data_IF_543709164544
#
_entry.id   IF_543709164544
#
_cell.length_a   1.000
_cell.length_b   1.000
_cell.length_c   1.000
_cell.angle_alpha   90.00
_cell.angle_beta   90.00
_cell.angle_gamma   90.00
#
_symmetry.space_group_name_H-M   'P 1'
#
loop_
_entity.id
_entity.type
_entity.pdbx_description
1 polymer ?
#
# COMPACT_ATOMS: atom_id res chain seq x y z
N UNK A 1 37.25 5.90 39.10
CA UNK A 1 38.93 6.12 38.65
C UNK A 1 38.96 4.40 38.03
N UNK A 2 38.67 3.16 38.20
CA UNK A 2 38.75 1.86 37.68
C UNK A 2 38.61 1.77 35.94
N UNK A 3 37.52 2.21 35.98
CA UNK A 3 37.53 2.17 34.05
C UNK A 3 37.85 2.96 33.23
N UNK A 4 38.96 3.93 33.98
CA UNK A 4 39.93 4.54 33.14
C UNK A 4 41.07 3.50 32.36
N UNK A 5 41.48 2.97 33.72
CA UNK A 5 42.99 2.27 33.95
C UNK A 5 42.89 1.17 32.80
N UNK A 6 41.31 0.46 32.74
CA UNK A 6 41.43 -0.90 32.39
C UNK A 6 41.09 -0.37 30.25
N UNK A 7 40.37 0.81 30.05
CA UNK A 7 40.85 1.82 28.72
C UNK A 7 42.05 1.27 27.99
N UNK A 8 42.71 2.12 29.19
CA UNK A 8 44.52 2.67 28.46
C UNK A 8 44.65 1.17 28.43
N UNK A 9 44.74 0.30 29.40
CA UNK A 9 45.61 -1.05 29.14
C UNK A 9 45.25 -2.04 27.87
N UNK A 10 43.44 -2.25 27.98
CA UNK A 10 43.56 -2.37 26.69
C UNK A 10 43.68 -2.25 25.22
N UNK A 11 43.44 -0.66 24.78
CA UNK A 11 43.85 0.53 24.05
C UNK A 11 45.28 0.51 23.60
N UNK A 12 46.11 0.51 24.72
CA UNK A 12 47.55 1.43 24.73
C UNK A 12 48.33 0.19 24.85
N UNK A 13 47.84 -1.14 25.10
CA UNK A 13 49.37 -2.11 25.75
C UNK A 13 48.58 -3.85 24.73
N UNK A 14 47.35 -3.85 24.42
CA UNK A 14 46.95 -5.03 24.27
C UNK A 14 46.99 -4.98 22.70
N UNK A 15 46.63 -4.23 22.14
CA UNK A 15 46.30 -4.13 20.88
C UNK A 15 47.66 -3.85 20.14
N UNK A 16 48.55 -3.17 20.42
CA UNK A 16 50.03 -3.18 19.51
C UNK A 16 50.73 -4.32 20.05
N UNK A 17 50.29 -5.04 21.14
CA UNK A 17 51.27 -6.25 21.38
C UNK A 17 50.38 -7.47 21.20
N UNK A 18 49.23 -7.24 20.18
CA UNK A 18 48.74 -8.52 19.56
C UNK A 18 48.71 -7.97 18.04
N UNK A 19 48.94 -7.07 17.76
CA UNK A 19 49.11 -6.57 16.17
C UNK A 19 50.38 -7.39 15.58
N UNK A 20 51.24 -7.85 15.98
CA UNK A 20 52.06 -8.48 15.16
C UNK A 20 51.70 -10.23 14.94
N UNK A 21 51.35 -10.21 16.04
CA UNK A 21 50.26 -11.80 15.69
C UNK A 21 49.22 -11.96 14.69
N UNK A 22 48.54 -10.82 14.80
CA UNK A 22 47.25 -11.24 13.44
C UNK A 22 47.64 -11.01 12.37
N UNK A 23 48.33 -9.82 12.11
CA UNK A 23 49.59 -9.85 11.25
C UNK A 23 49.80 -10.87 9.98
N UNK A 24 50.08 -12.04 10.71
CA UNK A 24 50.28 -13.16 9.39
C UNK A 24 48.89 -14.31 9.35
N UNK A 25 48.16 -14.09 9.74
CA UNK A 25 46.34 -14.43 9.39
C UNK A 25 45.71 -13.94 8.47
N UNK A 26 46.22 -12.85 8.33
CA UNK A 26 45.47 -11.97 6.77
C UNK A 26 46.26 -11.80 5.41
N UNK A 27 46.78 -12.42 5.08
CA UNK A 27 47.10 -12.45 3.35
C UNK A 27 45.46 -12.49 2.37
N UNK A 28 44.64 -12.83 3.43
CA UNK A 28 43.04 -13.30 2.14
C UNK A 28 42.14 -11.78 1.97
N UNK A 29 42.61 -10.69 2.38
CA UNK A 29 42.20 -9.16 2.74
C UNK A 29 42.38 -8.37 1.44
N UNK A 30 43.74 -8.78 0.46
CA UNK A 30 44.10 -7.79 0.11
C UNK A 30 43.92 -7.99 -1.08
N UNK A 31 42.58 -8.61 -1.25
CA UNK A 31 41.44 -8.51 -2.82
C UNK A 31 40.34 -8.85 -2.61
N UNK A 32 39.74 -7.94 -1.54
CA UNK A 32 38.54 -7.43 -1.40
C UNK A 32 38.50 -6.68 -2.99
N UNK A 33 38.20 -7.32 -3.39
CA UNK A 33 37.58 -6.76 -4.64
C UNK A 33 36.40 -5.97 -4.70
N UNK A 34 36.68 -4.45 -4.91
CA UNK A 34 35.53 -3.36 -4.79
C UNK A 34 34.09 -3.81 -5.39
N UNK A 35 33.30 -4.03 -4.55
CA UNK A 35 32.05 -4.62 -5.20
C UNK A 35 31.66 -2.83 -5.27
N UNK A 36 32.41 -2.75 -6.71
CA UNK A 36 31.41 -1.52 -7.12
C UNK A 36 29.51 -1.88 -8.17
N UNK A 37 29.09 -1.51 -6.76
CA UNK A 37 27.60 -1.89 -7.18
C UNK A 37 27.25 -0.46 -7.70
N UNK A 38 26.87 -0.87 -8.91
CA UNK A 38 26.40 0.04 -10.26
C UNK A 38 24.75 0.51 -9.95
N UNK A 39 24.47 1.07 -9.45
CA UNK A 39 22.96 1.88 -9.18
C UNK A 39 22.55 2.64 -10.25
N UNK A 40 23.10 2.08 -11.73
CA UNK A 40 22.61 3.04 -12.85
C UNK A 40 21.35 3.22 -13.29
N UNK A 41 20.10 2.17 -12.72
CA UNK A 41 19.02 1.98 -12.74
C UNK A 41 17.76 2.40 -12.06
N UNK A 42 18.17 2.83 -10.97
CA UNK A 42 17.38 2.76 -9.94
C UNK A 42 16.22 4.17 -9.70
N UNK A 43 16.54 5.30 -10.13
CA UNK A 43 16.10 6.46 -9.86
C UNK A 43 15.01 6.32 -10.88
N UNK A 44 13.75 6.52 -9.85
CA UNK A 44 12.23 7.15 -10.83
C UNK A 44 13.05 8.08 -11.63
N UNK A 45 12.69 8.34 -12.89
CA UNK A 45 11.61 9.16 -13.82
C UNK A 45 11.40 10.90 -12.91
N UNK A 46 11.39 11.82 -13.04
CA UNK A 46 10.17 12.95 -12.92
C UNK A 46 9.15 12.83 -13.47
N UNK A 47 8.57 11.81 -14.03
CA UNK A 47 7.01 11.68 -14.60
C UNK A 47 6.81 10.35 -13.23
N UNK A 48 7.56 9.30 -13.19
CA UNK A 48 7.10 8.32 -12.05
C UNK A 48 7.29 9.22 -10.86
N UNK A 49 7.94 9.50 -10.76
CA UNK A 49 7.98 10.23 -9.08
C UNK A 49 6.42 11.45 -9.26
N UNK A 50 6.15 12.04 -9.88
CA UNK A 50 5.09 12.46 -9.78
C UNK A 50 4.00 11.79 -9.90
N UNK A 51 4.00 10.86 -10.68
CA UNK A 51 2.47 9.57 -10.56
C UNK A 51 2.22 9.12 -9.32
N UNK A 52 3.55 8.48 -8.52
CA UNK A 52 3.70 8.33 -7.11
C UNK A 52 3.32 9.24 -6.16
N UNK A 53 3.96 10.52 -6.38
CA UNK A 53 3.22 11.64 -5.03
C UNK A 53 1.54 11.70 -5.36
N UNK A 54 1.13 11.84 -6.79
CA UNK A 54 -0.75 11.83 -6.63
C UNK A 54 -1.15 10.48 -6.23
N UNK A 55 -0.61 8.93 -6.41
CA UNK A 55 -0.70 8.03 -5.76
C UNK A 55 -0.93 8.01 -4.03
N UNK A 56 -0.01 8.53 -3.96
CA UNK A 56 0.45 8.39 -2.57
C UNK A 56 -0.94 9.60 -1.67
N UNK A 57 -0.79 11.00 -2.29
CA UNK A 57 -2.35 11.48 -2.28
C UNK A 57 -3.56 11.07 -1.93
N UNK A 58 -4.00 10.54 -3.30
CA UNK A 58 -4.69 9.73 -3.44
C UNK A 58 -5.52 8.73 -2.36
N UNK A 59 -4.42 7.76 -1.67
CA UNK A 59 -3.95 7.35 -0.80
C UNK A 59 -4.97 7.40 0.39
N UNK A 60 -4.29 8.76 0.77
CA UNK A 60 -4.55 9.91 1.65
C UNK A 60 -5.77 10.10 2.01
N UNK A 61 -6.22 10.28 0.54
CA UNK A 61 -7.89 10.82 0.61
C UNK A 61 -9.16 9.72 0.78
N UNK A 62 -8.78 8.42 -0.10
CA UNK A 62 -9.35 7.28 0.14
C UNK A 62 -9.73 6.73 1.89
N UNK A 63 -8.42 6.82 2.21
CA UNK A 63 -8.57 6.42 4.17
C UNK A 63 -8.98 7.10 4.75
N UNK A 64 -8.90 8.50 4.37
CA UNK A 64 -9.42 9.44 5.54
C UNK A 64 -11.25 9.40 5.16
N UNK A 65 -11.49 9.15 3.97
CA UNK A 65 -12.83 9.09 3.62
C UNK A 65 -13.50 8.16 4.30
N UNK A 66 -12.28 6.43 3.83
CA UNK A 66 -13.35 5.00 4.75
C UNK A 66 -13.22 5.23 6.19
N UNK A 67 -12.64 6.06 6.73
CA UNK A 67 -12.20 6.32 8.04
C UNK A 67 -13.77 6.84 8.10
N UNK A 68 -13.90 8.08 7.89
CA UNK A 68 -15.05 8.98 7.86
C UNK A 68 -16.36 7.97 7.67
N UNK A 69 -16.33 7.07 6.94
CA UNK A 69 -17.65 6.32 7.12
C UNK A 69 -17.90 5.18 7.69
N UNK A 70 -16.47 4.37 7.85
CA UNK A 70 -16.77 3.65 9.12
C UNK A 70 -17.51 4.33 10.72
N UNK A 71 -17.18 5.25 10.95
CA UNK A 71 -17.63 5.89 12.02
C UNK A 71 -19.55 6.36 11.35
N UNK A 72 -19.75 6.74 10.33
CA UNK A 72 -21.10 6.83 10.12
C UNK A 72 -21.60 5.20 10.20
N UNK A 73 -21.16 4.25 9.74
CA UNK A 73 -21.88 3.16 9.96
C UNK A 73 -21.24 1.88 11.35
N UNK A 74 -20.59 2.52 11.84
CA UNK A 74 -20.66 1.84 13.54
C UNK A 74 -22.12 1.56 14.24
N UNK A 75 -22.99 2.53 13.84
CA UNK A 75 -24.29 1.89 15.14
C UNK A 75 -24.92 0.79 14.38
N UNK A 76 -24.89 0.60 13.47
CA UNK A 76 -25.81 -0.37 12.36
C UNK A 76 -25.04 -1.55 12.39
N UNK A 77 -23.56 -1.94 12.40
CA UNK A 77 -22.69 -3.31 12.38
C UNK A 77 -23.57 -4.41 13.10
N UNK A 78 -23.97 -5.24 12.23
CA UNK A 78 -24.62 -7.00 13.23
C UNK A 78 -26.37 -6.64 13.41
N UNK A 79 -26.79 -5.17 13.37
CA UNK A 79 -28.19 -4.59 14.02
C UNK A 79 -28.82 -4.25 12.65
N UNK A 80 -29.39 -5.70 11.91
CA UNK A 80 -30.28 -5.02 10.50
C UNK A 80 -31.49 -4.07 11.08
N UNK A 81 -32.33 -4.84 12.30
CA UNK A 81 -33.68 -3.98 12.41
C UNK A 81 -32.97 -2.16 12.87
N UNK A 82 -31.99 -2.25 12.90
CA UNK A 82 -31.93 -1.18 13.02
C UNK A 82 -30.73 -0.54 12.02
N UNK A 83 -30.61 -1.00 11.36
CA UNK A 83 -30.40 -0.34 9.66
C UNK A 83 -31.73 0.27 9.03
N UNK A 84 -32.71 -1.25 8.75
CA UNK A 84 -33.86 -0.85 8.67
C UNK A 84 -34.49 0.41 8.59
N UNK A 85 -34.68 0.55 10.30
CA UNK A 85 -35.09 1.99 10.54
C UNK A 85 -34.63 3.12 10.60
N UNK A 86 -33.04 3.09 10.43
CA UNK A 86 -32.75 4.52 10.16
C UNK A 86 -32.86 4.85 8.50
N UNK A 87 -32.88 3.28 7.87
CA UNK A 87 -33.15 3.66 6.26
C UNK A 87 -34.36 4.40 6.06
N UNK A 88 -35.69 3.82 7.00
CA UNK A 88 -36.74 4.24 6.84
C UNK A 88 -36.68 5.96 7.06
N UNK A 89 -35.93 6.22 8.21
CA UNK A 89 -35.80 7.54 8.68
C UNK A 89 -35.20 8.38 7.95
N UNK A 90 -34.30 7.79 7.31
CA UNK A 90 -33.22 9.19 6.64
C UNK A 90 -33.23 9.18 4.84
N UNK A 91 -34.49 8.31 4.45
CA UNK A 91 -34.99 8.07 2.88
C UNK A 91 -34.06 7.75 1.80
N UNK A 92 -33.50 8.86 1.12
CA UNK A 92 -32.21 8.37 0.25
C UNK A 92 -30.96 8.31 0.96
N UNK A 93 -30.76 9.17 1.83
CA UNK A 93 -29.49 9.03 2.43
C UNK A 93 -29.24 7.52 3.66
N UNK A 94 -30.61 7.04 3.87
CA UNK A 94 -30.73 5.47 4.01
C UNK A 94 -29.66 4.76 2.93
N UNK A 95 -29.82 4.61 1.75
CA UNK A 95 -29.16 4.07 0.78
C UNK A 95 -27.49 3.90 1.03
N UNK A 96 -27.14 5.16 1.38
CA UNK A 96 -26.02 5.47 1.56
C UNK A 96 -25.14 4.25 2.90
N UNK A 97 -26.02 4.47 3.57
CA UNK A 97 -25.63 3.41 5.10
C UNK A 97 -25.63 1.86 4.17
N UNK A 98 -26.92 1.46 3.14
CA UNK A 98 -27.25 0.58 2.84
C UNK A 98 -25.50 -0.25 1.94
N UNK A 99 -25.36 0.67 1.58
CA UNK A 99 -24.45 0.66 -0.08
C UNK A 99 -23.12 0.22 1.27
N UNK A 100 -22.47 0.89 2.11
CA UNK A 100 -21.38 0.76 2.93
C UNK A 100 -21.45 -0.84 3.96
N UNK A 101 -22.86 -0.83 4.61
CA UNK A 101 -22.59 -2.18 5.32
C UNK A 101 -22.43 -2.91 4.32
N UNK A 102 -23.28 -3.34 3.61
CA UNK A 102 -23.20 -4.29 2.23
C UNK A 102 -21.86 -4.48 1.94
N UNK A 103 -20.98 -3.70 1.58
CA UNK A 103 -19.84 -3.32 0.89
C UNK A 103 -19.04 -3.69 2.75
N UNK A 104 -19.12 -3.65 3.86
CA UNK A 104 -18.58 -3.98 4.71
C UNK A 104 -18.61 -5.39 4.85
N UNK A 105 -19.99 -5.93 5.19
CA UNK A 105 -20.59 -7.29 5.28
C UNK A 105 -19.83 -8.30 4.05
N UNK A 106 -20.05 -7.81 3.17
CA UNK A 106 -19.08 -8.72 2.32
C UNK A 106 -17.88 -8.59 2.04
N UNK A 107 -17.25 -8.09 2.38
CA UNK A 107 -15.71 -8.03 2.46
C UNK A 107 -14.92 -8.50 3.92
N UNK A 108 -15.89 -8.53 4.87
CA UNK A 108 -15.14 -8.53 6.19
C UNK A 108 -16.54 -9.26 6.98
N UNK A 109 -17.46 -9.95 6.33
CA UNK A 109 -18.23 -10.96 7.08
C UNK A 109 -18.83 -10.14 8.22
N UNK A 110 -19.66 -10.79 9.30
CA UNK A 110 -20.41 -10.33 10.10
C UNK A 110 -19.42 -10.79 11.18
N UNK A 111 -18.53 -10.16 11.71
CA UNK A 111 -17.78 -10.70 13.00
C UNK A 111 -18.80 -9.84 13.89
N UNK A 112 -18.35 -9.90 15.67
CA UNK A 112 -18.85 -8.74 16.12
C UNK A 112 -18.02 -7.16 16.04
N UNK A 113 -19.44 -6.74 15.10
CA UNK A 113 -18.83 -5.56 14.61
C UNK A 113 -18.00 -4.32 14.89
N UNK A 114 -18.09 -4.69 16.80
CA UNK A 114 -17.17 -4.00 18.07
C UNK A 114 -15.35 -3.63 17.02
N UNK A 115 -15.02 -5.57 17.02
CA UNK A 115 -13.31 -5.84 17.00
C UNK A 115 -13.38 -5.76 15.73
N UNK A 116 -14.49 -5.72 14.85
CA UNK A 116 -13.46 -5.66 13.16
C UNK A 116 -13.26 -4.17 12.94
N UNK A 117 -14.20 -3.36 13.43
CA UNK A 117 -14.13 -1.96 13.05
C UNK A 117 -13.27 -1.33 13.88
N UNK A 118 -13.28 -1.84 15.08
CA UNK A 118 -11.59 -1.25 16.03
C UNK A 118 -10.38 -1.41 14.53
N UNK A 119 -10.29 -2.62 14.51
CA UNK A 119 -8.88 -3.29 13.67
C UNK A 119 -8.78 -1.99 12.14
N UNK A 120 -9.94 -2.50 11.22
CA UNK A 120 -10.05 -1.65 10.82
C UNK A 120 -9.61 0.15 10.65
N UNK A 121 -10.26 0.32 11.31
CA UNK A 121 -10.12 1.41 11.66
C UNK A 121 -8.58 1.98 12.39
N UNK A 122 -8.03 1.49 13.02
CA UNK A 122 -6.38 1.33 13.60
C UNK A 122 -5.90 1.05 12.23
N UNK A 123 -5.71 0.47 11.61
CA UNK A 123 -5.34 0.08 9.94
C UNK A 123 -5.28 1.48 9.21
N UNK A 124 -6.68 1.54 9.29
CA UNK A 124 -6.73 3.22 8.12
C UNK A 124 -5.97 4.53 8.50
N UNK A 125 -6.09 4.62 9.61
CA UNK A 125 -5.52 5.20 10.90
C UNK A 125 -3.97 5.35 10.56
N UNK A 126 -3.25 4.02 10.37
CA UNK A 126 -1.60 3.63 10.15
C UNK A 126 -1.54 3.79 8.65
N UNK A 127 -2.62 3.35 7.84
CA UNK A 127 -2.24 3.97 6.60
C UNK A 127 -2.05 5.07 5.98
N UNK A 128 -3.09 6.22 6.50
CA UNK A 128 -3.17 7.11 6.85
C UNK A 128 -1.54 7.98 7.01
N UNK A 129 -1.00 7.78 8.37
CA UNK A 129 -0.22 8.54 8.72
C UNK A 129 1.08 8.04 8.06
N UNK A 130 0.84 6.64 8.09
CA UNK A 130 2.20 6.18 6.64
C UNK A 130 2.29 6.84 5.30
N UNK A 131 1.23 7.06 4.68
CA UNK A 131 1.21 7.46 3.40
C UNK A 131 1.75 9.01 3.27
N UNK A 132 1.76 9.72 4.68
CA UNK A 132 2.03 11.22 4.81
C UNK A 132 3.46 11.14 4.46
N UNK A 133 4.05 9.98 5.44
CA UNK A 133 5.43 9.81 5.42
C UNK A 133 6.18 9.34 4.49
N UNK A 134 5.30 8.46 3.89
CA UNK A 134 6.38 8.18 2.67
C UNK A 134 6.51 9.10 1.60
N UNK A 135 7.90 8.76 0.94
CA UNK A 135 8.30 9.11 -0.41
C UNK A 135 8.75 8.49 -1.11
N UNK A 136 9.33 9.29 -2.80
CA UNK A 136 9.53 7.96 -3.72
C UNK A 136 11.34 8.69 -3.18
N UNK A 137 11.96 7.43 -3.17
CA UNK A 137 13.40 7.83 -3.01
C UNK A 137 14.32 8.36 -4.08
N UNK A 138 14.24 9.61 -4.35
CA UNK A 138 15.67 9.72 -4.93
C UNK A 138 16.72 9.23 -4.76
N UNK A 139 17.17 8.35 -5.57
CA UNK A 139 18.56 7.68 -5.30
C UNK A 139 19.30 8.18 -6.43
N UNK A 140 19.50 9.49 -6.82
CA UNK A 140 20.82 9.51 -7.56
C UNK A 140 22.09 10.02 -7.04
N UNK A 141 22.82 8.52 -6.68
CA UNK A 141 23.79 8.52 -5.56
C UNK A 141 25.03 7.40 -6.49
N UNK A 142 25.52 8.73 -7.56
CA UNK A 142 26.63 8.12 -8.28
C UNK A 142 27.58 8.56 -6.68
N UNK A 143 28.13 7.28 -6.35
CA UNK A 143 29.37 6.78 -5.38
C UNK A 143 30.39 6.70 -5.92
N UNK A 144 31.45 7.88 -5.52
CA UNK A 144 32.76 8.16 -5.99
C UNK A 144 33.06 7.68 -4.46
N UNK A 145 34.91 6.65 -4.87
CA UNK A 145 35.07 6.16 -3.77
C UNK A 145 35.80 6.81 -2.40
N UNK A 146 35.56 8.39 -2.72
CA UNK A 146 36.05 9.44 -1.58
C UNK A 146 34.80 9.86 -1.07
N UNK A 147 33.93 9.29 -0.68
CA UNK A 147 32.49 10.20 -0.17
C UNK A 147 32.27 9.94 1.51
N UNK A 148 33.16 10.77 1.90
CA UNK A 148 32.99 10.99 3.82
C UNK A 148 32.22 12.45 3.32
N UNK A 149 31.22 12.99 2.22
CA UNK A 149 30.55 13.98 2.32
C UNK A 149 29.28 13.69 1.79
N UNK A 150 29.01 12.23 2.12
CA UNK A 150 27.48 11.58 1.78
C UNK A 150 26.36 11.88 2.41
N UNK A 151 27.12 12.87 3.73
CA UNK A 151 25.63 12.79 5.06
C UNK A 151 24.59 13.57 4.89
N UNK A 152 24.35 14.58 4.19
CA UNK A 152 23.42 15.44 3.33
C UNK A 152 22.34 14.71 2.75
N UNK A 153 23.24 13.76 1.67
CA UNK A 153 22.18 13.07 0.84
C UNK A 153 20.94 12.19 1.38
N UNK A 154 21.65 11.74 2.60
CA UNK A 154 21.40 10.80 3.54
C UNK A 154 20.51 11.21 4.56
N UNK A 155 20.30 12.35 5.22
CA UNK A 155 19.81 13.21 5.88
C UNK A 155 18.14 13.14 5.45
N UNK A 156 17.79 13.13 4.11
CA UNK A 156 16.56 13.28 3.65
C UNK A 156 15.67 11.95 3.38
N UNK A 157 16.51 10.71 3.10
CA UNK A 157 16.02 9.40 2.99
C UNK A 157 16.00 9.39 4.30
N UNK A 158 16.61 9.58 5.76
CA UNK A 158 15.92 9.41 7.12
C UNK A 158 14.89 9.40 7.62
N UNK A 159 14.23 10.47 6.96
CA UNK A 159 12.83 10.96 7.43
C UNK A 159 11.58 10.34 7.00
N UNK A 160 12.13 9.76 5.94
CA UNK A 160 10.59 9.11 5.33
C UNK A 160 10.59 7.63 5.72
N UNK A 161 9.19 7.92 6.99
CA UNK A 161 8.92 6.32 6.72
C UNK A 161 8.85 4.99 6.47
N UNK A 162 8.34 5.39 5.07
CA UNK A 162 8.52 4.07 4.37
C UNK A 162 8.95 4.51 2.91
N UNK A 163 10.16 4.51 2.30
CA UNK A 163 11.29 4.89 1.29
C UNK A 163 9.84 3.76 -0.09
N UNK A 164 9.93 4.30 -1.38
CA UNK A 164 9.10 3.84 -1.95
C UNK A 164 9.98 3.94 -3.60
N UNK A 165 10.53 2.80 -4.33
CA UNK A 165 11.56 2.90 -5.56
C UNK A 165 10.53 2.72 -6.52
N UNK A 166 10.98 2.92 -7.99
CA UNK A 166 10.57 3.09 -8.96
C UNK A 166 10.57 1.94 -10.31
N UNK A 167 11.57 1.12 -9.18
CA UNK A 167 12.26 -0.40 -10.22
C UNK A 167 12.67 -1.15 -9.03
N UNK A 168 12.60 -2.45 -9.67
CA UNK A 168 13.12 -3.65 -8.77
C UNK A 168 14.53 -3.37 -9.06
N UNK A 169 15.77 -3.74 -7.70
CA UNK A 169 16.81 -4.20 -8.03
C UNK A 169 17.00 -5.16 -8.23
N UNK A 170 17.85 -5.80 -8.87
CA UNK A 170 18.04 -7.13 -9.64
C UNK A 170 19.01 -7.82 -8.30
N UNK A 171 19.51 -7.10 -7.32
CA UNK A 171 20.67 -7.67 -6.32
C UNK A 171 19.66 -7.39 -4.92
N UNK A 172 18.65 -6.74 -5.09
CA UNK A 172 17.83 -7.06 -3.69
C UNK A 172 16.52 -7.68 -4.00
N UNK A 173 16.34 -8.08 -5.08
CA UNK A 173 15.25 -8.92 -5.83
C UNK A 173 15.25 -10.66 -5.36
N UNK A 174 15.10 -10.68 -4.03
CA UNK A 174 15.13 -12.27 -3.81
C UNK A 174 14.63 -12.92 -4.98
N UNK A 175 14.95 -14.20 -4.67
CA UNK A 175 15.15 -14.95 -6.19
C UNK A 175 13.29 -15.67 -6.30
N UNK A 176 12.69 -15.12 -5.30
CA UNK A 176 11.10 -15.32 -5.38
C UNK A 176 10.12 -14.22 -5.39
N UNK A 177 10.93 -13.11 -5.67
CA UNK A 177 9.85 -12.08 -5.18
C UNK A 177 10.37 -10.59 -6.02
N UNK A 178 10.14 -10.31 -7.27
CA UNK A 178 10.51 -9.47 -7.80
C UNK A 178 9.48 -9.18 -9.23
N UNK A 179 9.41 -7.91 -9.51
CA UNK A 179 8.55 -7.54 -10.95
C UNK A 179 8.43 -8.37 -11.56
N UNK A 180 9.52 -9.16 -12.40
CA UNK A 180 9.71 -10.29 -13.57
C UNK A 180 9.12 -11.39 -13.13
N UNK A 181 9.33 -11.96 -11.67
CA UNK A 181 8.57 -13.42 -11.28
C UNK A 181 7.24 -13.35 -10.67
N UNK A 182 6.90 -12.44 -10.53
CA UNK A 182 5.76 -12.66 -9.40
C UNK A 182 4.26 -12.04 -10.52
N UNK A 183 3.85 -13.10 -11.10
CA UNK A 183 2.64 -13.36 -11.87
C UNK A 183 1.70 -13.54 -10.39
N UNK A 184 -0.17 -12.97 -10.38
CA UNK A 184 -0.65 -12.75 -9.85
C UNK A 184 -1.60 -13.91 -9.53
N UNK A 185 -0.89 -14.94 -10.14
CA UNK A 185 -1.71 -16.66 -10.24
C UNK A 185 -2.50 -16.71 -11.48
N UNK A 186 -2.64 -15.43 -11.96
CA UNK A 186 -3.48 -15.22 -13.01
C UNK A 186 -3.09 -14.60 -14.42
N UNK A 187 -1.66 -14.87 -14.09
CA UNK A 187 -0.58 -14.06 -15.43
C UNK A 187 -0.46 -12.58 -15.61
N UNK A 188 -0.82 -11.64 -15.02
CA UNK A 188 -0.95 -10.44 -14.87
C UNK A 188 0.21 -10.38 -14.15
N UNK A 189 1.40 -9.27 -14.73
CA UNK A 189 2.38 -8.64 -14.22
C UNK A 189 1.74 -8.27 -12.68
N UNK A 190 2.72 -8.35 -11.69
CA UNK A 190 2.56 -7.83 -10.17
C UNK A 190 3.23 -6.17 -10.63
N UNK A 191 2.24 -4.91 -9.94
CA UNK A 191 1.87 -3.88 -10.50
C UNK A 191 3.36 -3.20 -9.03
N UNK A 192 2.84 -3.82 -7.44
CA UNK A 192 4.21 -2.81 -6.96
C UNK A 192 4.62 -4.60 -5.43
N UNK A 193 4.87 -4.15 -5.08
CA UNK A 193 5.52 -5.33 -3.79
C UNK A 193 6.06 -4.18 -2.63
N UNK A 194 5.95 -5.40 -1.60
CA UNK A 194 6.53 -4.58 -0.50
C UNK A 194 7.78 -5.44 0.05
N UNK A 195 8.72 -4.97 0.02
CA UNK A 195 10.45 -6.05 0.49
C UNK A 195 10.46 -6.21 1.98
N UNK A 196 10.25 -6.82 2.85
CA UNK A 196 10.59 -6.61 4.23
C UNK A 196 12.19 -7.24 4.21
N UNK A 197 13.28 -5.94 4.50
CA UNK A 197 14.91 -6.78 4.76
C UNK A 197 15.02 -7.05 6.05
N UNK A 198 15.46 -8.72 6.35
CA UNK A 198 16.46 -9.20 6.79
C UNK A 198 17.88 -8.40 6.77
N UNK A 199 17.96 -7.70 6.71
CA UNK A 199 19.55 -7.01 6.86
C UNK A 199 20.38 -7.39 8.59
N UNK A 200 20.55 -8.18 9.13
CA UNK A 200 21.00 -8.55 10.38
C UNK A 200 22.82 -7.92 10.12
N UNK A 201 22.78 -7.27 10.39
CA UNK A 201 24.07 -6.29 9.56
C UNK A 201 23.97 -5.01 10.72
N UNK A 202 24.62 -4.63 11.91
CA UNK A 202 24.85 -3.51 13.25
C UNK A 202 25.01 -2.36 12.02
N UNK A 203 25.89 -2.71 10.95
CA UNK A 203 26.66 -1.40 10.46
C UNK A 203 26.02 -0.68 9.56
N UNK A 204 24.57 -1.52 9.16
CA UNK A 204 23.18 -0.85 8.33
C UNK A 204 21.91 -0.48 8.76
N UNK A 205 21.90 -0.53 10.12
CA UNK A 205 20.98 0.64 10.77
C UNK A 205 20.38 1.93 10.27
N UNK A 206 20.92 2.52 8.91
CA UNK A 206 20.18 3.44 8.59
C UNK A 206 19.22 2.70 7.69
N UNK A 207 19.04 1.29 7.01
CA UNK A 207 18.00 1.30 5.98
C UNK A 207 17.25 0.87 7.05
N UNK A 208 15.69 0.96 6.40
CA UNK A 208 14.26 0.79 7.20
C UNK A 208 13.93 -0.55 7.01
N UNK A 209 13.25 -1.15 7.48
CA UNK A 209 13.05 -2.82 7.78
C UNK A 209 12.13 -3.30 6.23
N UNK A 210 11.36 -1.97 5.99
CA UNK A 210 10.61 -2.40 4.77
C UNK A 210 10.57 -1.61 3.64
N UNK A 211 10.61 -1.42 2.80
CA UNK A 211 10.84 -0.61 1.15
C UNK A 211 9.11 -0.80 0.26
N UNK A 212 8.73 0.06 -0.23
CA UNK A 212 7.70 -0.65 -1.64
C UNK A 212 8.56 -0.08 -2.74
N UNK A 213 8.48 -1.69 -3.36
CA UNK A 213 9.05 -1.49 -4.86
C UNK A 213 7.81 -1.28 -6.23
N UNK A 214 7.70 -0.13 -6.62
CA UNK A 214 7.21 -0.39 -7.99
C UNK A 214 7.49 -1.07 -9.24
N UNK A 215 6.90 -2.06 -9.70
CA UNK A 215 7.12 -2.41 -10.96
C UNK A 215 6.69 -1.74 -12.25
N UNK A 216 7.61 -1.65 -13.12
CA UNK A 216 7.73 -1.32 -14.76
C UNK A 216 6.24 -1.29 -15.16
N UNK A 217 5.16 -2.30 -15.10
CA UNK A 217 4.13 -2.88 -15.21
C UNK A 217 3.62 -1.56 -14.57
N UNK A 218 3.42 -1.27 -13.72
CA UNK A 218 2.66 0.15 -13.02
C UNK A 218 3.01 1.14 -13.50
N UNK A 219 3.48 1.89 -14.23
CA UNK A 219 3.55 2.62 -14.52
C UNK A 219 3.44 2.14 -16.65
N UNK A 220 2.78 1.10 -16.97
CA UNK A 220 2.60 1.15 -18.44
C UNK A 220 1.39 0.54 -18.46
N UNK A 221 1.06 -0.11 -17.50
CA UNK A 221 -0.44 -0.38 -17.64
C UNK A 221 -1.68 -0.26 -16.82
N UNK A 222 -1.37 0.56 -15.40
CA UNK A 222 -1.97 1.23 -14.43
C UNK A 222 -2.27 2.72 -15.03
N UNK A 223 -3.06 3.11 -15.57
CA UNK A 223 -3.70 4.33 -16.50
C UNK A 223 -3.04 5.34 -15.97
N UNK A 224 -2.53 6.77 -15.64
CA UNK A 224 -2.49 7.74 -15.22
C UNK A 224 -3.85 8.48 -14.53
N UNK A 225 -4.71 7.68 -14.01
CA UNK A 225 -6.29 8.55 -13.79
C UNK A 225 -5.82 9.03 -12.35
N UNK A 226 -6.51 9.98 -12.17
CA UNK A 226 -6.71 10.39 -10.08
C UNK A 226 -7.98 9.90 -9.78
N UNK A 227 -8.00 9.59 -8.74
CA UNK A 227 -9.24 9.77 -7.48
C UNK A 227 -9.97 10.69 -8.50
N UNK A 228 -9.97 11.82 -8.56
CA UNK A 228 -10.89 13.01 -9.03
C UNK A 228 -11.18 12.75 -10.67
N UNK A 229 -10.38 12.38 -11.11
CA UNK A 229 -10.80 12.05 -12.62
C UNK A 229 -11.91 10.67 -12.53
N UNK A 230 -11.18 9.82 -11.73
CA UNK A 230 -12.46 8.78 -11.63
C UNK A 230 -13.83 9.15 -11.09
N UNK A 231 -14.04 10.05 -10.28
CA UNK A 231 -14.98 10.50 -9.24
C UNK A 231 -16.04 11.31 -10.48
N UNK A 232 -14.80 12.19 -11.43
CA UNK A 232 -16.02 12.73 -12.30
C UNK A 232 -16.73 11.63 -13.86
N UNK A 233 -15.74 10.67 -13.80
CA UNK A 233 -15.97 10.52 -14.98
C UNK A 233 -16.60 8.82 -14.85
N UNK A 234 -16.90 8.16 -13.44
CA UNK A 234 -17.90 7.19 -13.62
C UNK A 234 -18.98 7.23 -13.15
N UNK A 235 -19.64 8.59 -13.36
CA UNK A 235 -20.99 9.62 -13.50
C UNK A 235 -21.13 10.03 -15.19
N UNK A 236 -21.95 9.08 -16.15
CA UNK A 236 -23.35 9.44 -15.90
C UNK A 236 -23.90 7.65 -16.11
N UNK A 237 -25.04 8.23 -15.89
CA UNK A 237 -26.14 7.36 -15.80
C UNK A 237 -27.09 8.54 -16.23
N UNK A 238 -26.98 9.20 -17.75
CA UNK A 238 -27.71 9.45 -18.62
C UNK A 238 -29.21 9.22 -17.66
N UNK A 239 -30.03 10.00 -16.79
CA UNK A 239 -31.20 9.79 -16.27
C UNK A 239 -32.00 10.64 -17.99
N UNK A 240 -32.30 9.69 -18.87
CA UNK A 240 -33.49 9.93 -19.95
C UNK A 240 -33.29 11.21 -20.51
N UNK A 241 -32.56 11.86 -21.42
CA UNK A 241 -33.19 12.58 -22.46
C UNK A 241 -32.75 12.30 -23.75
N UNK A 242 -33.72 11.42 -24.19
CA UNK A 242 -33.80 10.79 -25.76
C UNK A 242 -33.20 11.93 -27.27
N UNK A 243 -32.07 12.83 -26.64
CA UNK A 243 -32.19 13.88 -27.66
C UNK A 243 -30.56 13.76 -28.22
N UNK A 244 -30.32 12.75 -29.04
CA UNK A 244 -29.24 13.19 -30.25
C UNK A 244 -28.08 13.90 -29.92
N UNK A 245 -27.38 13.53 -29.00
CA UNK A 245 -25.75 14.83 -29.66
C UNK A 245 -24.72 13.09 -28.98
N UNK A 246 -23.92 12.72 -30.31
CA UNK A 246 -22.87 11.42 -30.45
C UNK A 246 -21.91 11.75 -28.84
N UNK A 247 -22.06 10.60 -28.12
CA UNK A 247 -21.61 10.66 -26.77
C UNK A 247 -19.70 11.03 -27.16
N UNK A 248 -19.39 12.34 -26.43
CA UNK A 248 -17.80 11.99 -26.63
C UNK A 248 -17.28 10.85 -26.54
N UNK A 249 -16.18 10.44 -27.08
CA UNK A 249 -14.97 9.42 -27.09
C UNK A 249 -14.88 8.91 -25.37
N UNK A 250 -15.69 7.47 -25.12
CA UNK A 250 -16.02 6.95 -24.38
C UNK A 250 -14.93 6.96 -23.13
N UNK A 251 -15.09 7.70 -22.09
CA UNK A 251 -14.28 7.36 -20.82
C UNK A 251 -14.06 5.80 -20.58
N UNK A 252 -13.73 5.09 -19.87
CA UNK A 252 -13.92 3.98 -20.02
C UNK A 252 -15.01 3.89 -18.37
N UNK A 253 -15.62 3.00 -18.88
CA UNK A 253 -16.53 2.69 -18.09
C UNK A 253 -16.39 1.87 -17.43
N UNK A 254 -15.66 2.51 -15.85
CA UNK A 254 -16.09 1.04 -14.76
C UNK A 254 -17.00 0.55 -14.23
N UNK A 255 -16.84 -0.74 -14.21
CA UNK A 255 -17.87 -1.60 -14.36
C UNK A 255 -17.90 -2.39 -12.91
N UNK A 256 -16.50 -2.65 -12.82
CA UNK A 256 -16.15 -3.53 -11.57
C UNK A 256 -15.24 -3.03 -10.93
N UNK A 257 -15.12 -3.24 -9.77
CA UNK A 257 -14.12 -2.71 -8.40
C UNK A 257 -12.39 -3.50 -8.94
N UNK A 258 -12.78 -4.84 -9.67
CA UNK A 258 -11.41 -5.06 -10.67
C UNK A 258 -10.84 -4.52 -11.57
N UNK A 259 -12.05 -3.26 -12.73
CA UNK A 259 -11.30 -2.70 -13.25
C UNK A 259 -10.59 -1.20 -12.24
N UNK A 260 -11.03 -1.42 -11.49
CA UNK A 260 -10.20 0.23 -10.68
C UNK A 260 -8.80 0.07 -10.09
N UNK A 261 -8.77 -1.31 -9.82
CA UNK A 261 -7.54 -2.09 -9.67
C UNK A 261 -6.26 -1.82 -10.72
N UNK A 262 -7.16 -1.96 -12.15
CA UNK A 262 -5.80 -2.00 -13.55
C UNK A 262 -5.77 -0.19 -13.52
N UNK A 263 -6.75 0.44 -13.01
CA UNK A 263 -6.66 2.15 -13.31
C UNK A 263 -6.42 2.80 -12.52
N UNK A 264 -6.36 2.74 -11.08
CA UNK A 264 -6.00 3.66 -10.26
C UNK A 264 -4.70 3.51 -9.54
N UNK A 265 -3.94 4.19 -9.65
CA UNK A 265 -2.62 4.05 -9.04
C UNK A 265 -2.36 3.76 -7.90
N UNK A 266 -3.16 4.38 -7.16
CA UNK A 266 -3.68 4.48 -5.69
C UNK A 266 -4.17 3.03 -4.93
N UNK A 267 -4.99 2.85 -5.89
CA UNK A 267 -5.25 0.74 -5.63
C UNK A 267 -4.29 0.29 -5.16
N UNK A 268 -3.19 -0.25 -5.83
CA UNK A 268 -2.05 -0.73 -5.84
C UNK A 268 -1.42 -0.27 -4.86
N UNK A 269 -0.80 1.02 -4.31
CA UNK A 269 0.22 1.51 -3.46
C UNK A 269 -0.81 1.41 -2.38
N UNK A 270 -1.79 1.67 -2.53
CA UNK A 270 -2.88 1.47 -0.61
C UNK A 270 -2.58 -0.35 -0.66
N UNK A 271 -2.88 -0.78 -1.25
CA UNK A 271 -2.53 -2.48 -1.11
C UNK A 271 -0.91 -2.90 -0.52
N UNK A 272 -0.20 -2.52 -1.18
CA UNK A 272 1.00 -2.35 -0.80
C UNK A 272 1.45 -1.75 0.87
N UNK A 273 0.72 -0.88 0.73
CA UNK A 273 0.93 0.04 2.30
C UNK A 273 0.31 -0.69 3.27
N UNK A 274 -0.56 -1.41 2.53
CA UNK A 274 -1.44 -2.62 3.98
C UNK A 274 -0.52 -3.89 4.47
N UNK A 275 0.65 -3.86 3.08
CA UNK A 275 1.24 -5.09 3.97
C UNK A 275 2.29 -4.94 4.64
N UNK A 276 2.79 -3.77 5.45
CA UNK A 276 3.72 -3.29 5.99
C UNK A 276 3.62 -3.63 7.81
N UNK A 277 4.26 -3.99 8.52
CA UNK A 277 4.37 -4.65 10.03
C UNK A 277 3.76 -3.03 10.51
N UNK A 278 3.99 -1.96 10.09
CA UNK A 278 3.19 -0.54 11.03
C UNK A 278 1.76 -1.09 10.93
N UNK A 279 1.16 -1.35 9.76
CA UNK A 279 -0.46 -1.56 10.28
C UNK A 279 -0.94 -2.83 10.51
N UNK A 280 -0.36 -3.87 9.76
CA UNK A 280 -0.72 -5.15 9.40
C UNK A 280 -0.28 -5.78 11.35
N UNK A 281 1.14 -5.28 11.68
CA UNK A 281 1.68 -6.52 12.68
C UNK A 281 2.91 -6.80 12.31
N UNK A 282 3.85 -7.44 13.03
CA UNK A 282 4.89 -8.40 12.64
C UNK A 282 4.67 -9.27 11.73
N UNK A 283 3.96 -9.89 12.22
CA UNK A 283 3.16 -11.50 12.31
C UNK A 283 2.46 -11.59 11.02
N UNK A 284 1.93 -10.66 10.02
CA UNK A 284 0.85 -10.74 9.26
C UNK A 284 1.18 -9.48 8.16
N UNK A 285 2.89 -8.74 8.07
CA UNK A 285 3.23 -8.39 7.29
C UNK A 285 3.86 -9.28 5.92
N UNK A 286 3.62 -8.42 4.96
CA UNK A 286 4.14 -9.19 3.71
C UNK A 286 3.42 -10.85 3.15
N UNK A 287 2.13 -10.98 3.85
CA UNK A 287 1.42 -12.10 3.23
C UNK A 287 0.20 -12.35 3.19
N UNK A 288 -0.40 -12.10 1.69
CA UNK A 288 -1.83 -12.29 1.28
C UNK A 288 -2.07 -13.71 1.94
N UNK A 289 -3.95 -13.44 2.29
CA UNK A 289 -4.26 -14.63 2.20
C UNK A 289 -4.57 -15.16 1.43
N UNK A 290 -4.79 -16.71 1.36
CA UNK A 290 -4.93 -17.62 0.35
C UNK A 290 -6.79 -17.86 0.52
N UNK A 291 -7.17 -17.87 -0.49
CA UNK A 291 -8.53 -18.18 -0.89
C UNK A 291 -8.49 -19.70 -0.34
N UNK A 292 -9.92 -20.63 -1.13
CA UNK A 292 -9.89 -21.79 -0.82
C UNK A 292 -9.49 -22.88 -2.19
N UNK A 293 -9.76 -22.33 -3.21
CA UNK A 293 -8.52 -23.05 -4.05
C UNK A 293 -6.87 -22.84 -3.91
N UNK A 294 -6.92 -22.40 -2.45
CA UNK A 294 -5.13 -21.94 -2.43
C UNK A 294 -4.50 -21.10 -2.89
N UNK A 295 -5.22 -20.39 -3.89
CA UNK A 295 -4.72 -19.09 -4.73
C UNK A 295 -4.68 -17.97 -4.03
N UNK A 296 -4.06 -16.77 -3.79
CA UNK A 296 -3.99 -15.59 -3.19
C UNK A 296 -5.79 -15.24 -3.30
N UNK A 297 -5.82 -14.05 -2.33
CA UNK A 297 -6.80 -13.66 -2.38
C UNK A 297 -7.66 -12.42 -2.91
N UNK A 298 -6.78 -12.36 -4.34
CA UNK A 298 -7.33 -11.21 -4.87
C UNK A 298 -8.08 -10.88 -5.63
N UNK A 299 -8.89 -9.48 -5.95
CA UNK A 299 -10.11 -9.31 -6.37
C UNK A 299 -11.07 -9.29 -5.71
N UNK A 300 -12.11 -8.70 -6.26
CA UNK A 300 -13.30 -8.80 -5.61
C UNK A 300 -14.51 -10.36 -5.11
N UNK A 301 -14.17 -11.22 -5.75
CA UNK A 301 -14.85 -12.56 -5.80
C UNK A 301 -14.14 -13.32 -4.87
N UNK A 302 -12.32 -13.14 -4.65
CA UNK A 302 -11.50 -13.81 -3.49
C UNK A 302 -11.76 -13.19 -2.00
N UNK A 303 -11.87 -11.93 -2.38
CA UNK A 303 -12.30 -10.87 -0.91
C UNK A 303 -13.61 -11.52 -0.75
N UNK A 304 -14.50 -11.41 -0.97
CA UNK A 304 -15.50 -11.78 -0.45
C UNK A 304 -15.88 -13.01 -0.03
N UNK A 305 -15.66 -14.32 -0.87
CA UNK A 305 -15.21 -15.34 -0.57
C UNK A 305 -14.64 -15.58 0.76
N UNK A 306 -13.55 -14.86 0.99
CA UNK A 306 -12.93 -14.62 2.28
C UNK A 306 -13.34 -14.12 3.38
N UNK A 307 -13.92 -13.27 2.93
CA UNK A 307 -15.18 -12.62 4.50
C UNK A 307 -16.65 -12.95 4.49
N UNK A 308 -17.32 -13.45 3.35
CA UNK A 308 -17.98 -14.61 4.13
C UNK A 308 -17.63 -16.39 5.01
N UNK A 309 -16.40 -16.92 4.54
CA UNK A 309 -15.96 -17.50 5.00
C UNK A 309 -14.92 -17.45 6.32
N UNK A 310 -14.00 -16.76 6.29
CA UNK A 310 -12.64 -16.51 7.05
C UNK A 310 -12.85 -15.14 7.44
N UNK A 311 -13.75 -14.53 8.19
CA UNK A 311 -13.97 -12.75 8.16
C UNK A 311 -12.68 -12.27 8.97
N UNK A 312 -12.03 -12.92 10.04
CA UNK A 312 -10.79 -12.88 10.49
C UNK A 312 -9.30 -12.28 9.47
N UNK A 313 -9.53 -13.34 8.55
CA UNK A 313 -8.24 -13.52 7.52
C UNK A 313 -8.76 -12.47 6.45
N UNK A 314 -9.84 -12.39 6.24
CA UNK A 314 -10.32 -10.89 5.56
C UNK A 314 -9.74 -9.64 5.81
N UNK A 315 -10.10 -9.48 6.97
CA UNK A 315 -9.11 -8.21 8.27
C UNK A 315 -7.95 -7.98 7.64
N UNK A 316 -7.09 -9.41 7.85
CA UNK A 316 -5.42 -9.03 6.99
C UNK A 316 -5.44 -9.16 5.98
N UNK A 317 -6.19 -9.80 4.82
CA UNK A 317 -6.04 -9.52 3.52
C UNK A 317 -5.82 -8.16 3.12
N UNK A 318 -4.62 -7.62 2.06
CA UNK A 318 -4.35 -6.68 1.61
C UNK A 318 -5.52 -6.06 0.60
N UNK A 319 -6.16 -7.09 -0.59
CA UNK A 319 -6.94 -6.55 -1.35
C UNK A 319 -8.46 -6.34 -0.62
N UNK A 320 -8.43 -7.37 0.53
CA UNK A 320 -10.35 -6.71 1.13
C UNK A 320 -10.28 -5.25 1.78
N UNK A 321 -8.87 -4.73 2.33
CA UNK A 321 -8.81 -3.80 2.91
C UNK A 321 -8.60 -2.40 1.61
N UNK A 322 -7.70 -3.03 0.93
CA UNK A 322 -7.85 -2.08 -0.46
C UNK A 322 -9.14 -1.49 -1.40
N UNK A 323 -10.36 -2.69 -1.34
CA UNK A 323 -10.92 -2.92 -2.35
C UNK A 323 -12.73 -2.32 -1.13
N UNK A 324 -12.45 -2.59 0.04
CA UNK A 324 -12.99 -1.48 0.96
C UNK A 324 -13.24 -0.13 0.79
N UNK A 325 -11.58 0.59 1.29
CA UNK A 325 -11.25 1.68 1.07
C UNK A 325 -11.53 2.59 -0.11
N UNK A 326 -11.46 1.76 -1.17
CA UNK A 326 -11.64 2.65 -2.50
C UNK A 326 -13.44 2.45 -3.63
N UNK A 327 -14.08 1.79 -2.25
CA UNK A 327 -15.24 1.07 -2.98
C UNK A 327 -16.18 2.33 -2.05
N UNK A 328 -15.48 2.80 -0.73
CA UNK A 328 -16.26 3.86 -0.06
C UNK A 328 -16.11 5.31 -0.44
N UNK A 329 -14.31 5.60 -0.79
CA UNK A 329 -14.27 6.84 -1.50
C UNK A 329 -15.00 7.23 -2.99
N UNK A 330 -15.33 6.09 -3.94
CA UNK A 330 -16.49 6.19 -5.53
C UNK A 330 -17.45 6.26 -4.30
N UNK A 331 -17.98 7.40 -3.68
CA UNK A 331 -19.33 8.30 -3.50
C UNK A 331 -20.31 8.09 -5.19
N UNK A 332 -21.10 7.85 -4.79
CA UNK A 332 -21.80 7.97 -5.95
C UNK A 332 -23.09 6.30 -6.46
N UNK A 333 -21.73 5.17 -6.05
CA UNK A 333 -22.54 4.17 -6.58
C UNK A 333 -22.59 3.30 -5.24
N UNK A 334 -23.06 1.80 -5.20
CA UNK A 334 -23.08 0.93 -4.69
C UNK A 334 -22.17 -0.06 -4.87
N UNK A 335 -21.02 -0.47 -4.68
CA UNK A 335 -20.23 -1.39 -4.98
C UNK A 335 -20.45 -3.07 -4.15
N UNK A 336 -21.47 -3.23 -2.94
CA UNK A 336 -22.05 -4.30 -2.88
C UNK A 336 -21.95 -5.59 -3.05
N UNK A 337 -21.81 -5.66 -4.48
CA UNK A 337 -22.02 -6.64 -5.33
C UNK A 337 -20.42 -6.36 -6.47
N UNK A 338 -19.34 -5.87 -5.95
CA UNK A 338 -18.44 -5.58 -6.87
C UNK A 338 -18.88 -4.85 -8.28
N UNK A 339 -19.78 -4.65 -8.79
CA UNK A 339 -20.16 -3.50 -9.63
C UNK A 339 -20.63 -2.00 -9.45
N UNK A 340 -20.25 -1.23 -10.21
CA UNK A 340 -21.01 -0.42 -10.01
C UNK A 340 -22.67 -0.03 -10.31
N UNK A 341 -23.15 0.05 -9.33
CA UNK A 341 -24.34 0.14 -9.12
C UNK A 341 -24.82 1.41 -8.38
N UNK A 342 -25.20 2.70 -9.48
CA UNK A 342 -26.27 3.85 -9.11
C UNK A 342 -26.48 3.83 -7.80
N UNK A 343 -26.20 4.34 -6.62
CA UNK A 343 -26.65 4.50 -5.73
C UNK A 343 -27.93 6.08 -5.64
N UNK A 344 -28.73 6.19 -5.16
CA UNK A 344 -30.37 7.06 -4.95
C UNK A 344 -29.19 8.48 -4.21
N UNK A 345 -27.87 8.84 -4.34
CA UNK A 345 -27.30 10.24 -3.57
C UNK A 345 -28.27 10.76 -3.57
N UNK A 346 -29.40 11.52 -2.80
CA UNK A 346 -29.61 12.82 -2.35
C UNK A 346 -28.59 14.06 -2.73
N UNK A 347 -29.13 15.03 -3.39
CA UNK A 347 -28.24 16.19 -4.36
C UNK A 347 -27.61 16.94 -2.72
N UNK A 348 -27.82 16.78 -1.82
CA UNK A 348 -27.19 17.43 -0.59
C UNK A 348 -25.59 16.91 -0.40
N UNK A 349 -25.10 15.90 -1.03
CA UNK A 349 -23.84 15.57 -1.44
C UNK A 349 -23.43 15.66 -2.40
N UNK A 350 -23.74 16.26 -3.31
CA UNK A 350 -22.93 16.54 -4.31
C UNK A 350 -21.84 18.36 -4.17
N UNK A 351 -21.67 18.70 -3.02
CA UNK A 351 -21.14 20.01 -2.49
C UNK A 351 -20.90 19.98 -1.35
N UNK A 352 -18.82 19.29 -1.16
CA UNK A 352 -18.32 19.91 0.06
C UNK A 352 -16.57 19.85 -0.97
#
# INVERSE_FOLDING_TARGET
MPHLLFSLIVTGILIPLLAPFVRPYMPAFRSASYITMHFDSDTCTTAQTIKVDHAIHDVQAITRQALKDLDLIEPFLGDTNRLDARMREKGPQGENYRRLIYTYEMLFGIIDGRTSRSVLKARFDKVTALAQTSGVCLTDIHLSPQIRHVYSTFSNIRNLDLPIYCNDDPLLAAPHYGCQQAHDGAGRYVAAYIQQRHIDLDVLRIFKDEIIVICPSWFTTVSNTSLPTILTTTFPVPHTTLDAHPPPTNPPLIRHLDDIRTILPAFALLHELTHTRAVMGPHNAATDERGEDGGLAYGWDKAMMLGSRRPESALRNADSLALFAVSVALRGNDWSMGRARPAEVPAEWEVE
#
